data_IF_745212917169
#
_entry.id   IF_745212917169
#
_cell.length_a   1.000
_cell.length_b   1.000
_cell.length_c   1.000
_cell.angle_alpha   90.00
_cell.angle_beta   90.00
_cell.angle_gamma   90.00
#
_symmetry.space_group_name_H-M   'P 1'
#
loop_
_entity.id
_entity.type
_entity.pdbx_description
1 polymer ?
#
# COMPACT_ATOMS: atom_id res chain seq x y z
N UNK A 1 -5.95 -8.19 2.30
CA UNK A 1 -5.49 -8.87 1.25
C UNK A 1 -6.12 -8.43 0.07
N UNK A 2 -7.48 -8.17 0.05
CA UNK A 2 -8.61 -7.72 -1.15
C UNK A 2 -7.90 -6.60 -1.94
N UNK A 3 -7.76 -5.48 -1.66
CA UNK A 3 -7.69 -4.25 -2.17
C UNK A 3 -6.03 -4.74 -2.99
N UNK A 4 -5.38 -5.31 -2.81
CA UNK A 4 -3.97 -5.86 -3.49
C UNK A 4 -4.51 -6.53 -5.11
N UNK A 5 -5.35 -7.93 -4.77
CA UNK A 5 -6.27 -8.48 -5.32
C UNK A 5 -7.11 -8.03 -6.34
N UNK A 6 -7.65 -7.25 -5.65
CA UNK A 6 -8.83 -6.15 -6.44
C UNK A 6 -7.77 -5.43 -7.85
N UNK A 7 -6.79 -4.42 -7.14
CA UNK A 7 -6.06 -3.96 -8.02
C UNK A 7 -5.47 -4.72 -9.11
N UNK A 8 -4.65 -5.91 -8.80
CA UNK A 8 -4.49 -6.54 -9.90
C UNK A 8 -5.35 -6.91 -11.14
N UNK A 9 -6.83 -7.46 -10.49
CA UNK A 9 -7.68 -7.12 -11.28
C UNK A 9 -8.06 -6.47 -12.00
N UNK A 10 -7.94 -4.91 -11.81
CA UNK A 10 -8.03 -3.74 -12.42
C UNK A 10 -6.78 -4.00 -13.51
N UNK A 11 -5.55 -3.98 -13.39
CA UNK A 11 -4.33 -4.24 -14.03
C UNK A 11 -4.57 -4.99 -15.47
N UNK A 12 -5.02 -6.12 -14.87
CA UNK A 12 -5.61 -7.01 -16.21
C UNK A 12 -6.50 -6.79 -17.28
N UNK A 13 -7.79 -5.72 -16.60
CA UNK A 13 -8.55 -5.00 -17.35
C UNK A 13 -8.63 -4.66 -17.85
N UNK A 14 -7.76 -3.67 -17.66
CA UNK A 14 -7.61 -1.74 -18.41
C UNK A 14 -6.10 -2.58 -19.37
N UNK A 15 -5.16 -3.69 -19.38
CA UNK A 15 -4.01 -3.75 -19.90
C UNK A 15 -2.60 -2.57 -18.83
N UNK A 16 -2.78 -2.58 -17.84
CA UNK A 16 -2.08 -1.42 -17.58
C UNK A 16 -0.80 -2.09 -17.24
N UNK A 17 0.11 -1.47 -17.68
CA UNK A 17 1.74 -1.95 -17.40
C UNK A 17 2.58 -2.38 -15.51
N UNK A 18 1.83 -1.09 -14.82
CA UNK A 18 2.31 -1.00 -13.78
C UNK A 18 1.12 -0.32 -12.71
N UNK A 19 0.77 -1.14 -11.39
CA UNK A 19 -0.33 -0.52 -10.85
C UNK A 19 0.48 -0.19 -9.08
N UNK A 20 0.04 0.41 -8.48
CA UNK A 20 0.91 1.63 -7.12
C UNK A 20 -0.09 1.59 -6.35
N UNK A 21 0.05 0.45 -5.23
CA UNK A 21 -1.03 0.78 -3.88
C UNK A 21 -0.37 1.38 -2.77
N UNK A 22 -0.91 2.37 -2.47
CA UNK A 22 -0.38 3.47 -1.24
C UNK A 22 -1.38 2.89 -0.36
N UNK A 23 -0.54 2.96 1.27
CA UNK A 23 -1.19 2.81 2.13
C UNK A 23 -0.79 4.02 3.35
N UNK A 24 -1.49 4.28 4.53
CA UNK A 24 -1.24 5.34 5.06
C UNK A 24 -0.54 4.51 6.53
N UNK A 25 -0.72 2.89 6.48
CA UNK A 25 -0.26 1.66 7.26
C UNK A 25 0.48 0.73 6.66
N UNK A 26 1.07 -0.57 6.87
CA UNK A 26 1.48 -1.45 6.37
C UNK A 26 0.53 -2.71 5.87
N UNK A 27 1.32 -3.51 5.09
CA UNK A 27 0.90 -4.44 4.39
C UNK A 27 1.62 -5.50 5.53
N UNK A 28 0.35 -6.67 5.32
CA UNK A 28 0.27 -7.90 6.13
C UNK A 28 1.40 -8.92 4.81
N UNK A 29 1.70 -9.82 5.20
CA UNK A 29 3.30 -11.03 4.99
C UNK A 29 2.52 -11.42 3.36
N UNK A 30 1.03 -11.76 3.30
CA UNK A 30 0.12 -12.82 2.55
C UNK A 30 0.37 -11.27 1.27
N UNK A 31 0.02 -9.99 1.49
CA UNK A 31 0.39 -9.28 0.53
C UNK A 31 1.38 -8.86 0.08
N UNK A 32 2.70 -8.95 0.33
CA UNK A 32 3.93 -8.85 0.01
C UNK A 32 3.78 -10.27 -1.40
N UNK A 33 3.53 -11.36 -0.14
CA UNK A 33 3.53 -12.95 -1.24
C UNK A 33 3.21 -12.77 -2.51
N UNK A 34 1.76 -12.17 -2.72
CA UNK A 34 0.78 -12.23 -3.93
C UNK A 34 1.22 -10.97 -4.29
N UNK A 35 1.51 -10.21 -4.28
CA UNK A 35 2.70 -9.24 -5.26
C UNK A 35 3.79 -9.16 -5.55
N UNK A 36 4.32 -10.77 -4.93
CA UNK A 36 5.87 -10.80 -5.61
C UNK A 36 5.16 -11.74 -7.25
N UNK A 37 6.36 -11.34 -8.31
CA UNK A 37 6.77 -11.28 -9.45
C UNK A 37 5.64 -10.58 -10.40
N UNK A 38 4.40 -10.31 -9.67
CA UNK A 38 3.49 -9.20 -10.48
C UNK A 38 3.82 -7.66 -10.65
N UNK A 39 3.45 -7.28 -11.53
CA UNK A 39 3.60 -5.64 -12.10
C UNK A 39 2.10 -4.81 -11.14
N UNK A 40 2.71 -4.92 -9.42
CA UNK A 40 2.56 -3.76 -8.65
C UNK A 40 3.45 -3.52 -7.19
N UNK A 41 3.32 -2.86 -7.29
CA UNK A 41 4.05 -1.83 -6.22
C UNK A 41 3.31 -1.68 -5.22
N UNK A 42 3.78 -2.03 -3.78
CA UNK A 42 3.20 -1.87 -2.71
C UNK A 42 4.20 -0.65 -1.80
N UNK A 43 3.66 0.06 -1.62
CA UNK A 43 4.05 1.79 -0.86
C UNK A 43 2.94 1.60 0.32
N UNK A 44 4.14 1.36 1.33
CA UNK A 44 3.64 1.35 2.76
C UNK A 44 3.54 3.05 3.53
N UNK A 45 2.83 3.34 4.49
CA UNK A 45 2.93 4.48 5.48
C UNK A 45 4.17 5.22 5.43
N UNK A 46 5.58 4.57 6.14
CA UNK A 46 7.18 4.92 5.90
C UNK A 46 7.43 5.05 4.28
N UNK A 47 6.74 4.41 3.65
CA UNK A 47 7.41 4.68 1.99
C UNK A 47 7.00 6.23 1.13
N UNK A 48 5.79 6.23 1.95
CA UNK A 48 5.17 7.63 1.67
C UNK A 48 5.74 8.53 2.15
N UNK A 49 5.91 8.73 3.35
CA UNK A 49 6.58 9.61 4.34
C UNK A 49 7.99 9.73 3.60
N UNK A 50 9.02 8.50 3.32
CA UNK A 50 10.16 8.93 2.81
C UNK A 50 10.34 9.52 1.67
N UNK A 51 8.81 9.29 0.80
CA UNK A 51 9.27 9.81 -0.74
C UNK A 51 8.35 11.76 -0.67
N UNK A 52 7.36 11.42 0.41
CA UNK A 52 7.22 12.84 0.69
C UNK A 52 8.26 13.81 1.02
N UNK A 53 9.24 13.18 1.58
CA UNK A 53 10.37 14.34 2.29
C UNK A 53 11.56 14.35 1.40
N UNK A 54 11.74 12.85 0.71
CA UNK A 54 12.75 12.60 -0.49
C UNK A 54 12.60 13.87 -1.54
N UNK A 55 10.91 13.92 -2.29
CA UNK A 55 11.01 14.07 -3.68
C UNK A 55 9.85 15.61 -3.74
N UNK A 56 8.91 15.92 -2.38
CA UNK A 56 8.16 17.11 -2.18
C UNK A 56 8.71 18.39 -1.44
N UNK A 57 9.74 17.94 -0.56
CA UNK A 57 10.21 18.61 0.59
C UNK A 57 9.69 19.16 1.83
N UNK A 58 8.54 17.88 1.49
CA UNK A 58 7.21 18.00 2.70
C UNK A 58 8.01 16.95 4.20
N UNK A 59 7.77 17.59 4.99
CA UNK A 59 7.85 17.02 6.47
C UNK A 59 6.52 16.73 6.83
N UNK A 60 5.96 15.38 6.82
CA UNK A 60 5.01 15.07 7.32
C UNK A 60 4.71 13.85 8.06
N UNK A 61 3.40 13.73 9.11
CA UNK A 61 3.27 12.37 10.08
C UNK A 61 2.18 11.90 9.70
N UNK A 62 1.66 10.41 9.56
CA UNK A 62 0.70 9.79 9.81
C UNK A 62 0.12 10.21 11.23
N UNK A 63 -1.27 10.97 11.16
CA UNK A 63 -2.04 10.31 12.57
C UNK A 63 -3.54 9.55 12.21
N UNK A 64 -3.17 8.55 13.40
CA UNK A 64 -4.20 7.80 13.51
C UNK A 64 -5.76 8.29 14.19
N UNK A 65 -6.79 8.45 14.30
CA UNK A 65 -7.81 8.82 15.07
C UNK A 65 -7.43 8.15 16.32
N UNK A 66 -8.17 8.76 17.59
CA UNK A 66 -7.94 8.50 18.87
C UNK A 66 -8.65 7.62 19.03
N UNK A 67 -9.79 7.06 18.41
CA UNK A 67 -10.77 6.03 18.80
C UNK A 67 -10.17 4.94 17.49
N UNK A 68 -9.44 5.10 17.13
CA UNK A 68 -8.90 4.01 15.80
C UNK A 68 -8.60 2.63 17.28
N UNK A 69 -8.79 1.28 16.66
CA UNK A 69 -8.93 -0.04 17.15
C UNK A 69 -7.94 -0.46 16.20
N UNK A 70 -6.62 -1.52 16.97
CA UNK A 70 -5.92 -1.75 15.55
C UNK A 70 -6.93 -3.21 14.71
N UNK A 71 -6.52 -2.90 13.30
CA UNK A 71 -7.17 -4.14 12.43
C UNK A 71 -6.42 -5.44 13.40
N UNK A 72 -7.33 -6.21 14.12
CA UNK A 72 -6.64 -7.60 14.33
C UNK A 72 -5.79 -8.38 12.84
N UNK A 73 -5.00 -8.64 12.93
CA UNK A 73 -4.17 -9.50 11.82
C UNK A 73 -5.13 -10.47 11.51
N UNK A 74 -5.37 -10.67 10.11
CA UNK A 74 -6.22 -11.68 9.47
C UNK A 74 -5.41 -13.45 9.70
N UNK A 75 -6.39 -13.85 10.83
CA UNK A 75 -5.54 -15.08 10.94
C UNK A 75 -5.32 -16.13 10.27
#
# INVERSE_FOLDING_TARGET
MSAVRDLFGTLQNEGASKGILITTSGYGKASYEFAEGKPIELLSGSNLLYLLAEHADIEAKIEAPSDWKDAQPDN
#
